data_IF_523314227748
#
_entry.id   IF_523314227748
#
_cell.length_a   1.000
_cell.length_b   1.000
_cell.length_c   1.000
_cell.angle_alpha   90.00
_cell.angle_beta   90.00
_cell.angle_gamma   90.00
#
_symmetry.space_group_name_H-M   'P 1'
#
loop_
_entity.id
_entity.type
_entity.pdbx_description
1 polymer ?
#
# COMPACT_ATOMS: atom_id res chain seq x y z
N UNK A 1 6.61 -24.07 -7.38
CA UNK A 1 7.32 -23.09 -6.93
C UNK A 1 6.84 -21.66 -6.63
N UNK A 2 7.56 -20.69 -5.68
CA UNK A 2 6.86 -19.75 -6.15
C UNK A 2 7.93 -19.31 -7.02
N UNK A 3 7.03 -18.04 -8.19
CA UNK A 3 7.84 -17.38 -9.23
C UNK A 3 9.01 -16.43 -8.16
N UNK A 4 8.82 -15.98 -7.41
CA UNK A 4 9.73 -15.12 -6.79
C UNK A 4 10.78 -16.26 -5.94
N UNK A 5 11.00 -17.33 -5.92
CA UNK A 5 12.21 -17.94 -5.55
C UNK A 5 13.08 -18.13 -6.82
N UNK A 6 12.91 -18.33 -8.29
CA UNK A 6 13.24 -18.82 -9.44
C UNK A 6 13.41 -17.40 -9.75
N UNK A 7 13.75 -16.33 -9.66
CA UNK A 7 14.80 -15.39 -10.11
C UNK A 7 15.95 -14.69 -9.32
N UNK A 8 16.14 -15.37 -7.75
CA UNK A 8 17.15 -14.87 -7.56
C UNK A 8 17.53 -13.54 -6.58
N UNK A 9 16.01 -13.28 -6.60
CA UNK A 9 15.88 -11.64 -6.28
C UNK A 9 16.57 -11.95 -4.47
N UNK A 10 17.04 -10.29 -4.96
CA UNK A 10 17.70 -9.61 -3.43
C UNK A 10 16.77 -8.79 -2.63
N UNK A 11 15.94 -8.37 -3.85
CA UNK A 11 14.98 -7.41 -2.88
C UNK A 11 13.67 -7.34 -3.54
N UNK A 12 12.13 -7.76 -2.89
CA UNK A 12 10.88 -7.51 -3.33
C UNK A 12 10.49 -6.91 -3.09
N UNK A 13 9.68 -5.84 -3.82
CA UNK A 13 8.93 -4.76 -3.93
C UNK A 13 7.03 -5.27 -3.85
N UNK A 14 6.60 -4.65 -2.87
CA UNK A 14 5.06 -4.63 -3.17
C UNK A 14 4.47 -3.44 -2.23
N UNK A 15 3.15 -2.98 -3.16
CA UNK A 15 2.37 -2.41 -2.32
C UNK A 15 1.92 -2.73 -0.94
N UNK A 16 1.86 -1.49 0.36
CA UNK A 16 1.30 -2.19 1.52
C UNK A 16 0.20 -2.80 1.38
N UNK A 17 -0.83 -2.17 0.58
CA UNK A 17 -2.17 -2.91 0.29
C UNK A 17 -2.93 -2.41 -0.84
N UNK A 18 -3.61 -3.32 -1.55
CA UNK A 18 -4.61 -3.29 -2.74
C UNK A 18 -5.76 -2.19 -2.30
N UNK A 19 -6.53 -1.60 -3.40
CA UNK A 19 -7.10 -0.60 -3.39
C UNK A 19 -8.60 -1.46 -3.66
N UNK A 20 -8.88 -2.48 -3.96
CA UNK A 20 -10.02 -3.53 -4.04
C UNK A 20 -10.48 -4.25 -3.08
N UNK A 21 -9.42 -4.87 -2.39
CA UNK A 21 -10.05 -5.76 -0.97
C UNK A 21 -9.10 -5.24 0.31
N UNK A 22 -8.40 -4.27 0.13
CA UNK A 22 -7.94 -3.15 1.35
C UNK A 22 -7.33 -4.49 2.18
N UNK A 23 -6.51 -5.02 2.33
CA UNK A 23 -6.59 -6.64 2.99
C UNK A 23 -5.08 -6.35 3.80
N UNK A 24 -4.41 -5.48 3.61
CA UNK A 24 -2.95 -5.66 3.95
C UNK A 24 -2.13 -6.81 3.99
N UNK A 25 -2.30 -8.05 3.76
CA UNK A 25 -1.99 -9.00 4.06
C UNK A 25 -0.99 -9.69 3.13
N UNK A 26 -1.14 -9.31 1.68
CA UNK A 26 -0.55 -10.33 0.87
C UNK A 26 1.36 -10.09 0.73
N UNK A 27 1.81 -8.73 1.17
CA UNK A 27 3.39 -8.52 1.19
C UNK A 27 3.89 -9.48 2.26
N UNK A 28 3.32 -9.32 3.24
CA UNK A 28 3.14 -10.63 4.67
C UNK A 28 3.46 -12.11 3.99
N UNK A 29 2.88 -12.32 3.72
CA UNK A 29 2.53 -13.64 3.65
C UNK A 29 3.65 -14.24 2.03
N UNK A 30 3.42 -13.27 1.16
CA UNK A 30 4.57 -13.49 0.44
C UNK A 30 6.22 -13.72 1.32
N UNK A 31 6.63 -12.36 1.97
CA UNK A 31 7.56 -12.75 2.92
C UNK A 31 8.08 -14.07 3.52
N UNK A 32 6.84 -14.52 4.08
CA UNK A 32 6.73 -15.51 5.33
C UNK A 32 6.97 -17.11 4.45
N UNK A 33 6.37 -17.06 2.91
CA UNK A 33 6.58 -18.14 2.23
C UNK A 33 7.48 -18.21 1.71
N UNK A 34 8.56 -17.24 1.51
CA UNK A 34 9.85 -17.35 1.04
C UNK A 34 11.02 -16.87 2.34
N UNK A 35 10.40 -17.14 3.70
CA UNK A 35 11.35 -16.82 4.97
C UNK A 35 12.39 -16.24 5.27
N UNK A 36 11.52 -14.74 4.22
CA UNK A 36 12.16 -13.53 4.46
C UNK A 36 12.01 -12.42 4.86
N UNK A 37 13.51 -11.12 6.03
CA UNK A 37 12.66 -10.63 6.71
C UNK A 37 11.78 -9.83 5.83
N UNK A 38 10.32 -8.80 6.75
CA UNK A 38 9.73 -8.00 6.12
C UNK A 38 9.76 -6.55 6.86
N UNK A 39 9.45 -5.63 5.87
CA UNK A 39 9.31 -4.26 6.52
C UNK A 39 7.82 -4.12 5.47
N UNK A 40 6.78 -3.20 6.65
CA UNK A 40 5.56 -2.75 6.23
C UNK A 40 5.47 -1.56 6.02
N UNK A 41 5.21 -0.96 5.07
CA UNK A 41 4.16 0.61 5.33
C UNK A 41 5.34 1.70 5.34
N UNK A 42 6.56 0.94 4.32
CA UNK A 42 7.61 1.84 4.28
C UNK A 42 7.42 3.45 2.81
N UNK A 43 7.72 4.40 3.47
CA UNK A 43 7.92 5.73 2.98
C UNK A 43 9.36 6.02 2.17
N UNK A 44 10.50 5.44 2.64
CA UNK A 44 11.74 5.38 2.10
C UNK A 44 12.72 4.15 2.19
N UNK A 45 13.27 4.14 1.22
CA UNK A 45 14.39 3.02 0.90
C UNK A 45 15.30 3.33 0.40
N UNK A 46 16.77 2.94 0.94
CA UNK A 46 17.96 2.97 0.37
C UNK A 46 18.29 1.65 0.47
N UNK A 47 19.34 1.27 -0.79
CA UNK A 47 20.21 0.06 -0.77
C UNK A 47 21.31 0.19 -0.91
N UNK A 48 22.18 -0.46 -0.21
CA UNK A 48 23.66 -0.31 0.29
C UNK A 48 23.96 -1.72 0.42
N UNK A 49 24.81 -2.22 -0.91
CA UNK A 49 25.29 -3.35 -1.07
C UNK A 49 24.51 -4.63 -0.92
N UNK A 50 24.60 -5.39 0.50
CA UNK A 50 23.94 -6.67 1.16
C UNK A 50 22.88 -6.22 1.77
N UNK A 51 22.62 -4.63 2.36
CA UNK A 51 21.71 -4.45 3.53
C UNK A 51 20.55 -3.49 2.89
N UNK A 52 19.21 -3.24 3.24
CA UNK A 52 18.29 -2.21 3.11
C UNK A 52 18.06 -1.37 4.01
N UNK A 53 18.05 -0.23 4.11
CA UNK A 53 17.67 1.29 5.28
C UNK A 53 15.77 1.27 4.83
N UNK A 54 14.73 0.77 5.17
CA UNK A 54 13.39 1.12 5.35
C UNK A 54 13.00 2.55 6.21
N UNK A 55 12.16 3.10 5.52
CA UNK A 55 11.95 4.26 6.65
C UNK A 55 10.14 4.20 6.80
N UNK A 56 9.79 3.77 7.64
CA UNK A 56 8.14 3.83 8.04
C UNK A 56 7.96 5.06 8.94
N UNK A 57 6.57 5.64 8.88
CA UNK A 57 5.90 6.32 9.47
C UNK A 57 5.33 5.63 10.88
N UNK A 58 4.83 5.98 11.71
CA UNK A 58 4.49 5.49 13.46
C UNK A 58 3.89 6.32 13.78
N UNK A 59 2.73 6.36 15.00
CA UNK A 59 2.40 7.04 15.39
C UNK A 59 3.63 7.81 16.35
N UNK A 60 3.56 9.33 16.53
CA UNK A 60 4.85 9.85 16.78
C UNK A 60 5.88 10.09 15.79
N UNK A 61 6.16 9.73 14.76
CA UNK A 61 7.25 10.15 14.16
C UNK A 61 7.37 8.83 12.95
N UNK A 62 9.08 9.03 12.63
CA UNK A 62 9.56 7.85 12.04
C UNK A 62 10.25 7.04 12.62
N UNK A 63 10.41 5.44 12.09
CA UNK A 63 10.68 4.43 12.33
C UNK A 63 11.78 4.30 11.07
N UNK A 64 13.32 3.96 11.73
CA UNK A 64 14.24 3.42 10.61
C UNK A 64 14.64 2.17 11.13
N UNK A 65 14.62 1.07 9.86
CA UNK A 65 15.00 0.06 9.92
C UNK A 65 15.86 -0.76 9.01
N UNK A 66 17.03 -1.40 9.47
CA UNK A 66 17.80 -1.59 8.75
C UNK A 66 18.04 -3.36 8.37
N UNK A 67 17.52 -3.84 7.28
CA UNK A 67 17.43 -5.40 7.10
C UNK A 67 18.69 -6.23 5.96
N UNK A 68 19.00 -6.98 6.12
CA UNK A 68 20.09 -8.44 5.05
C UNK A 68 19.13 -8.34 4.51
N UNK A 69 19.94 -8.33 2.75
CA UNK A 69 19.06 -8.97 1.73
C UNK A 69 19.49 -10.50 1.84
N UNK A 70 18.76 -11.11 1.18
CA UNK A 70 17.13 -11.13 1.04
C UNK A 70 15.87 -10.43 1.75
N UNK A 71 15.20 -9.37 1.06
CA UNK A 71 13.99 -8.98 1.83
C UNK A 71 12.88 -8.56 1.10
N UNK A 72 11.64 -8.43 1.81
CA UNK A 72 10.46 -8.21 1.34
C UNK A 72 10.17 -6.78 1.60
N UNK A 73 9.80 -5.71 0.94
CA UNK A 73 9.38 -4.34 1.51
C UNK A 73 8.27 -4.02 0.86
N UNK A 74 7.10 -3.71 1.72
CA UNK A 74 5.75 -3.26 1.43
C UNK A 74 6.41 -1.32 1.37
N UNK A 75 6.00 -0.54 0.01
CA UNK A 75 5.71 0.50 -0.19
C UNK A 75 4.55 1.25 -0.03
N UNK A 76 4.20 2.12 0.76
CA UNK A 76 3.06 2.97 0.73
C UNK A 76 3.71 4.79 0.11
N UNK A 77 2.31 5.31 -0.08
CA UNK A 77 2.40 6.76 -0.59
C UNK A 77 3.80 7.12 -0.08
N UNK A 78 4.70 8.35 -0.46
CA UNK A 78 5.85 8.58 -0.19
C UNK A 78 7.33 7.66 -0.02
N UNK A 79 7.20 6.82 -0.49
CA UNK A 79 8.11 6.05 -1.06
C UNK A 79 9.37 6.63 -2.00
N UNK A 80 8.82 6.87 -2.60
CA UNK A 80 9.41 8.04 -3.69
C UNK A 80 9.11 9.75 -3.25
N UNK A 81 9.80 10.10 -3.59
CA UNK A 81 9.66 12.09 -3.86
C UNK A 81 9.27 12.06 -4.65
N UNK A 82 8.13 13.08 -4.54
CA UNK A 82 7.18 13.79 -5.38
C UNK A 82 7.57 14.02 -6.61
N UNK A 83 9.13 15.17 -6.64
CA UNK A 83 9.38 15.60 -7.94
C UNK A 83 10.20 14.55 -8.37
N UNK A 84 10.19 13.40 -8.42
CA UNK A 84 10.92 11.81 -8.88
C UNK A 84 9.82 11.16 -9.25
N UNK A 85 8.44 11.13 -9.30
CA UNK A 85 7.23 10.54 -9.63
C UNK A 85 7.69 10.96 -11.33
N UNK A 86 7.67 9.99 -12.34
CA UNK A 86 7.65 10.39 -13.79
C UNK A 86 6.26 9.45 -14.25
N UNK A 87 5.76 10.85 -15.28
CA UNK A 87 4.86 10.02 -15.95
C UNK A 87 5.32 9.31 -17.12
N UNK A 88 4.70 8.56 -17.56
CA UNK A 88 5.29 7.43 -19.07
C UNK A 88 5.01 8.48 -20.01
N UNK A 89 5.58 8.98 -20.83
CA UNK A 89 5.68 9.51 -22.25
C UNK A 89 5.18 8.51 -23.26
N UNK A 90 4.68 9.17 -24.63
CA UNK A 90 4.04 7.91 -25.18
C UNK A 90 5.06 7.48 -25.92
N UNK A 91 6.53 7.45 -26.30
CA UNK A 91 7.96 6.48 -26.40
C UNK A 91 7.80 5.32 -25.29
N UNK A 92 7.84 5.71 -24.04
CA UNK A 92 7.86 4.87 -22.67
C UNK A 92 6.69 3.80 -23.00
N UNK A 93 4.84 4.42 -23.43
CA UNK A 93 3.79 3.31 -23.79
C UNK A 93 4.30 2.56 -24.65
N UNK A 94 4.32 3.27 -25.69
CA UNK A 94 4.65 2.32 -27.06
C UNK A 94 5.90 1.07 -27.05
N UNK A 95 7.59 1.40 -26.43
CA UNK A 95 8.38 -0.06 -25.88
C UNK A 95 7.59 -0.61 -25.05
N UNK A 96 7.14 -0.24 -23.99
CA UNK A 96 6.44 -1.00 -23.55
C UNK A 96 5.29 -2.07 -23.89
N UNK A 97 4.66 -1.79 -25.01
CA UNK A 97 4.15 -2.56 -25.15
C UNK A 97 4.47 -4.08 -26.24
N UNK A 98 5.77 -3.68 -26.29
CA UNK A 98 6.70 -4.99 -27.21
C UNK A 98 7.54 -5.93 -26.20
N UNK A 99 7.36 -5.11 -24.85
CA UNK A 99 7.95 -6.09 -24.08
C UNK A 99 7.68 -7.79 -23.93
N UNK A 100 7.88 -8.98 -23.75
CA UNK A 100 7.85 -10.04 -23.92
C UNK A 100 7.06 -9.95 -22.34
N UNK A 101 5.73 -10.60 -22.24
CA UNK A 101 4.65 -11.37 -21.16
C UNK A 101 5.18 -12.48 -21.04
N UNK A 102 5.72 -12.95 -19.99
CA UNK A 102 5.48 -14.35 -19.89
C UNK A 102 4.42 -14.79 -18.93
N UNK A 103 3.46 -15.16 -19.34
CA UNK A 103 2.12 -16.18 -18.84
C UNK A 103 2.49 -17.28 -18.54
N UNK A 104 2.29 -17.48 -16.41
CA UNK A 104 2.58 -18.97 -16.28
C UNK A 104 1.19 -19.40 -15.09
N UNK A 105 0.86 -20.13 -15.95
CA UNK A 105 -0.10 -20.68 -14.75
C UNK A 105 -0.58 -20.69 -13.68
N UNK A 106 -0.98 -20.49 -12.18
CA UNK A 106 -1.07 -20.27 -10.66
C UNK A 106 -0.90 -22.08 -10.58
N UNK A 107 -0.21 -22.23 -9.54
CA UNK A 107 -0.54 -23.53 -8.90
C UNK A 107 -2.02 -23.61 -8.30
N UNK A 108 -2.71 -25.00 -7.76
CA UNK A 108 -3.61 -25.00 -7.13
C UNK A 108 -3.22 -25.01 -5.92
N UNK A 109 -4.21 -23.72 -5.09
CA UNK A 109 -4.20 -23.77 -3.25
C UNK A 109 -5.21 -24.15 -2.74
N UNK A 110 -5.49 -24.98 -1.66
CA UNK A 110 -6.54 -24.78 -1.44
C UNK A 110 -7.52 -23.48 -0.49
N UNK A 111 -8.19 -23.16 -1.30
CA UNK A 111 -9.17 -21.73 -0.50
C UNK A 111 -9.85 -21.99 0.91
N UNK A 112 -9.00 -21.66 1.77
CA UNK A 112 -9.73 -21.87 2.92
C UNK A 112 -11.01 -20.77 3.68
N UNK A 113 -11.12 -19.53 3.03
CA UNK A 113 -11.91 -18.42 3.16
C UNK A 113 -12.74 -18.46 1.79
N UNK A 114 -14.01 -18.14 1.88
CA UNK A 114 -15.05 -17.76 1.02
C UNK A 114 -15.94 -16.14 1.76
N UNK A 115 -15.61 -15.76 0.83
CA UNK A 115 -17.17 -14.56 1.01
C UNK A 115 -18.27 -15.10 0.87
N UNK A 116 -19.47 -15.08 2.18
CA UNK A 116 -20.73 -15.08 2.47
C UNK A 116 -21.92 -14.33 1.27
N UNK A 117 -21.78 -12.54 1.52
CA UNK A 117 -22.24 -11.65 0.94
C UNK A 117 -21.20 -10.29 1.16
N UNK A 118 -21.72 -9.17 0.05
CA UNK A 118 -21.49 -7.84 0.30
C UNK A 118 -22.70 -7.04 -0.23
N UNK A 119 -22.55 -6.34 0.77
CA UNK A 119 -23.80 -5.35 1.20
C UNK A 119 -22.84 -3.82 0.50
N UNK A 120 -24.05 -2.87 0.02
CA UNK A 120 -23.62 -1.59 -0.21
C UNK A 120 -23.50 -0.55 0.88
N UNK A 121 -22.97 -0.11 1.47
CA UNK A 121 -22.67 1.20 2.30
C UNK A 121 -24.09 1.72 2.07
N UNK A 122 -25.02 1.76 3.13
CA UNK A 122 -25.95 2.86 2.95
C UNK A 122 -25.93 4.42 2.77
N UNK A 123 -26.44 5.10 1.37
CA UNK A 123 -26.22 6.32 0.93
C UNK A 123 -26.11 7.39 2.55
N UNK A 124 -25.00 8.22 2.20
CA UNK A 124 -24.75 9.48 3.58
C UNK A 124 -26.08 9.84 3.87
N UNK A 125 -26.16 10.54 4.75
CA UNK A 125 -27.26 11.11 5.46
C UNK A 125 -27.38 12.58 5.00
N UNK A 126 -28.16 13.00 4.71
CA UNK A 126 -28.27 14.54 4.41
C UNK A 126 -27.45 15.40 5.38
N UNK A 127 -27.00 16.23 4.59
CA UNK A 127 -25.84 17.03 5.59
C UNK A 127 -26.61 18.61 5.86
N UNK A 128 -26.67 18.91 7.36
CA UNK A 128 -27.03 20.37 7.41
C UNK A 128 -25.73 21.89 6.83
N UNK A 129 -26.37 22.45 5.90
CA UNK A 129 -25.50 23.13 5.16
C UNK A 129 -25.50 24.64 6.09
N UNK A 130 -24.41 25.23 6.91
CA UNK A 130 -24.31 26.37 7.36
C UNK A 130 -23.88 27.57 6.32
N UNK A 131 -24.75 28.62 6.69
CA UNK A 131 -23.94 29.86 6.04
C UNK A 131 -22.42 30.23 6.29
N UNK A 132 -21.46 30.48 5.25
CA UNK A 132 -20.00 31.10 5.81
C UNK A 132 -20.34 32.05 6.64
N UNK A 133 -21.13 33.14 6.21
CA UNK A 133 -21.64 34.05 7.16
C UNK A 133 -21.85 33.82 9.05
N UNK A 134 -22.46 32.30 8.92
CA UNK A 134 -22.71 32.16 10.49
C UNK A 134 -21.90 30.83 10.97
N UNK A 135 -20.55 31.72 11.52
CA UNK A 135 -19.81 30.24 12.27
C UNK A 135 -20.59 30.46 13.50
N UNK A 136 -21.01 30.89 14.27
CA UNK A 136 -21.43 30.74 15.39
C UNK A 136 -22.49 29.43 15.80
N UNK A 137 -23.23 29.79 14.55
CA UNK A 137 -24.20 28.64 14.53
C UNK A 137 -23.52 27.13 13.99
N UNK A 138 -22.18 27.14 13.27
CA UNK A 138 -21.51 25.98 13.13
C UNK A 138 -20.93 25.76 14.51
N UNK A 139 -20.56 26.37 15.25
CA UNK A 139 -19.62 26.06 16.62
C UNK A 139 -20.81 25.52 17.50
N UNK A 140 -22.01 25.98 18.11
CA UNK A 140 -23.39 25.98 18.15
C UNK A 140 -23.73 23.76 17.57
N UNK A 141 -24.02 24.09 16.84
CA UNK A 141 -24.17 22.70 16.23
C UNK A 141 -23.62 21.90 16.51
N UNK A 142 -21.75 21.94 16.13
CA UNK A 142 -20.66 20.98 16.81
C UNK A 142 -20.86 20.47 18.50
N UNK A 143 -21.06 21.00 18.84
CA UNK A 143 -21.17 21.29 20.50
C UNK A 143 -22.37 20.44 21.01
N UNK A 144 -23.69 20.97 20.28
CA UNK A 144 -24.87 20.76 21.06
C UNK A 144 -25.17 19.67 20.33
N UNK A 145 -25.59 19.13 19.10
CA UNK A 145 -25.78 17.99 18.32
C UNK A 145 -25.09 16.71 17.82
N UNK A 146 -23.70 17.35 17.35
CA UNK A 146 -22.92 16.30 17.29
C UNK A 146 -21.71 15.67 17.72
N UNK A 147 -21.54 16.85 19.20
CA UNK A 147 -20.58 16.67 20.55
C UNK A 147 -19.31 15.94 19.90
N UNK A 148 -18.69 16.60 18.86
CA UNK A 148 -17.48 16.78 18.26
C UNK A 148 -16.32 17.03 18.59
N UNK A 149 -16.95 18.66 19.38
CA UNK A 149 -16.11 19.38 20.18
C UNK A 149 -16.67 20.09 21.44
#
# INVERSE_FOLDING_TARGET
DLVAQNGGYDLILCGKESIDYNGGSVPGMVAQLLNQPFVNASVGLDVNGSEATAVREIEGGKESISVKLPAVIAGQKGLVDEKDLIIPNMRGIMSARTKPLQVVEPTSSEVKVQGVSYDSVPPRAAVKLVSPDNLDELVRLLHEEAKVI
#
